data_IF_241945809689
#
_entry.id   IF_241945809689
#
_cell.length_a   1.000
_cell.length_b   1.000
_cell.length_c   1.000
_cell.angle_alpha   90.00
_cell.angle_beta   90.00
_cell.angle_gamma   90.00
#
_symmetry.space_group_name_H-M   'P 1'
#
loop_
_entity.id
_entity.type
_entity.pdbx_description
1 polymer ?
#
# COMPACT_ATOMS: atom_id res chain seq x y z
N UNK A 1 8.90 7.89 -5.07
CA UNK A 1 8.58 8.72 -4.20
C UNK A 1 9.33 9.02 -3.44
N UNK A 2 9.49 10.32 -2.81
CA UNK A 2 10.65 10.71 -1.72
C UNK A 2 10.01 9.82 -0.43
N UNK A 3 10.36 9.28 0.19
CA UNK A 3 9.80 9.05 1.99
C UNK A 3 10.77 9.59 2.95
N UNK A 4 10.69 10.01 3.98
CA UNK A 4 11.45 10.37 4.85
C UNK A 4 10.04 10.21 6.16
N UNK A 5 10.41 9.29 6.73
CA UNK A 5 9.33 9.01 7.73
C UNK A 5 9.50 9.56 8.96
N UNK A 6 11.06 9.98 9.30
CA UNK A 6 11.61 10.91 10.04
C UNK A 6 10.51 12.53 10.22
N UNK A 7 10.24 12.88 8.99
CA UNK A 7 9.56 14.30 8.36
C UNK A 7 7.99 14.17 8.37
N UNK A 8 7.93 12.33 8.31
CA UNK A 8 5.97 12.90 8.09
C UNK A 8 5.64 12.55 9.62
N UNK A 9 6.66 11.86 11.09
CA UNK A 9 6.36 12.20 12.13
C UNK A 9 5.80 13.83 12.72
N UNK A 10 6.43 15.01 11.56
CA UNK A 10 5.56 16.42 12.25
C UNK A 10 4.54 16.56 11.76
N UNK A 11 3.77 15.72 11.09
CA UNK A 11 2.43 15.40 10.40
C UNK A 11 1.02 14.67 11.87
N UNK A 12 0.44 15.28 12.15
CA UNK A 12 -0.54 14.37 13.01
C UNK A 12 -1.30 13.76 11.69
N UNK A 13 -1.30 12.27 11.95
CA UNK A 13 -1.83 11.80 10.96
C UNK A 13 -1.42 10.09 11.49
N UNK A 14 -3.06 9.52 10.80
CA UNK A 14 -3.40 8.07 10.93
C UNK A 14 -2.79 7.09 10.68
N UNK A 15 -2.56 7.21 9.03
CA UNK A 15 -1.73 6.65 8.09
C UNK A 15 -0.79 7.39 7.13
N UNK A 16 -0.12 6.80 6.69
CA UNK A 16 0.77 7.31 5.81
C UNK A 16 0.52 6.39 4.35
N UNK A 17 0.85 6.98 3.12
CA UNK A 17 1.34 6.09 1.98
C UNK A 17 2.45 6.51 0.83
N UNK A 18 3.49 6.48 1.44
CA UNK A 18 4.51 7.15 0.77
C UNK A 18 5.71 6.24 0.34
N UNK A 19 5.63 5.08 0.81
CA UNK A 19 6.49 3.45 0.68
C UNK A 19 6.16 2.59 -0.52
N UNK A 20 6.75 2.40 -1.03
CA UNK A 20 6.41 0.67 -1.86
C UNK A 20 7.15 -0.48 -1.61
N UNK A 21 6.81 -1.55 -1.19
CA UNK A 21 7.27 -2.67 -1.25
C UNK A 21 8.00 -3.04 -2.07
N UNK A 22 8.48 -2.64 -3.45
CA UNK A 22 9.61 -2.69 -4.24
C UNK A 22 9.40 -1.72 -4.99
N UNK A 23 10.63 -0.80 -5.22
CA UNK A 23 10.49 0.00 -6.30
C UNK A 23 11.79 0.38 -6.97
N UNK A 24 12.57 0.07 -7.89
CA UNK A 24 13.94 -0.07 -8.59
C UNK A 24 14.09 0.84 -9.19
N UNK A 25 12.65 2.08 -9.55
CA UNK A 25 13.01 3.12 -10.47
C UNK A 25 12.78 4.56 -10.13
N UNK A 26 12.84 4.42 -8.61
CA UNK A 26 12.15 5.81 -7.88
C UNK A 26 13.45 6.22 -7.26
N UNK A 27 13.66 7.89 -7.39
CA UNK A 27 14.53 8.24 -6.65
C UNK A 27 15.33 7.81 -5.30
N UNK A 28 14.39 7.20 -4.36
CA UNK A 28 14.73 6.03 -3.54
C UNK A 28 14.52 4.57 -3.74
N UNK A 29 15.62 4.00 -4.42
CA UNK A 29 15.31 2.36 -5.03
C UNK A 29 14.72 1.76 -4.06
N UNK A 30 14.56 2.20 -2.76
CA UNK A 30 14.98 1.19 -1.16
C UNK A 30 13.36 1.06 -1.06
N UNK A 31 12.44 -0.10 -1.46
CA UNK A 31 11.11 -0.92 -1.12
C UNK A 31 11.28 -0.91 0.65
N UNK A 32 10.24 -1.45 0.88
CA UNK A 32 10.03 -1.35 2.40
C UNK A 32 9.72 -3.35 2.98
N UNK A 33 10.22 -4.06 1.33
CA UNK A 33 10.34 -5.29 1.45
C UNK A 33 9.27 -5.58 2.18
N UNK A 34 8.23 -5.05 2.27
CA UNK A 34 6.75 -5.72 3.03
C UNK A 34 5.42 -5.57 1.68
N UNK A 35 4.41 -6.27 1.60
CA UNK A 35 3.28 -5.96 1.05
C UNK A 35 2.07 -5.52 1.70
N UNK A 36 2.49 -5.81 3.70
CA UNK A 36 1.94 -5.50 4.61
C UNK A 36 1.65 -4.08 5.02
N UNK A 37 0.87 -3.65 5.45
CA UNK A 37 0.59 -2.49 6.55
C UNK A 37 1.56 -2.86 7.40
N UNK A 38 2.40 -1.71 8.06
CA UNK A 38 3.14 -1.61 9.28
C UNK A 38 2.60 -0.10 9.75
N UNK A 39 3.29 -0.37 11.40
CA UNK A 39 3.16 0.36 12.02
C UNK A 39 4.56 1.10 11.96
N UNK A 40 4.69 2.54 11.66
CA UNK A 40 5.68 2.85 12.29
C UNK A 40 6.11 3.69 13.67
N UNK A 41 7.29 3.43 14.56
CA UNK A 41 6.98 3.70 15.78
C UNK A 41 7.11 5.07 15.58
N UNK A 42 6.17 5.77 17.06
CA UNK A 42 5.94 7.36 17.35
C UNK A 42 7.51 7.99 18.22
N UNK A 43 7.84 8.86 17.98
CA UNK A 43 8.80 9.93 18.19
C UNK A 43 8.68 10.46 19.84
N UNK A 44 9.68 10.88 20.52
CA UNK A 44 8.85 11.92 21.93
C UNK A 44 7.92 12.70 21.29
N UNK A 45 7.25 12.74 21.97
CA UNK A 45 5.68 13.85 21.97
C UNK A 45 4.69 13.51 20.37
N UNK A 46 5.14 13.00 19.85
CA UNK A 46 4.41 12.35 18.83
C UNK A 46 4.37 10.95 18.58
N UNK A 47 2.62 10.47 18.33
CA UNK A 47 2.35 8.78 18.10
C UNK A 47 2.91 8.50 17.05
N UNK A 48 2.95 7.18 16.72
CA UNK A 48 3.65 6.67 15.49
C UNK A 48 2.15 6.60 14.65
N UNK A 49 2.13 6.02 13.46
CA UNK A 49 1.26 6.09 12.17
C UNK A 49 1.34 4.54 11.23
N UNK A 50 0.38 4.09 10.88
CA UNK A 50 0.38 3.24 9.39
C UNK A 50 0.67 3.67 8.78
N UNK A 51 2.01 2.85 8.16
CA UNK A 51 2.67 2.99 6.88
C UNK A 51 1.82 2.11 5.82
N UNK A 52 1.34 2.27 4.40
CA UNK A 52 0.41 1.01 3.69
C UNK A 52 1.62 1.70 2.31
N UNK A 53 2.22 0.97 2.00
CA UNK A 53 3.19 0.57 1.17
C UNK A 53 2.39 0.38 -0.01
N UNK A 54 2.72 1.36 -1.43
CA UNK A 54 2.38 0.54 -2.62
C UNK A 54 2.58 -0.74 -3.24
N UNK A 55 1.99 -2.02 -3.18
CA UNK A 55 2.33 -3.12 -3.40
C UNK A 55 2.14 -3.44 -5.41
N UNK A 56 1.48 -2.43 -5.62
CA UNK A 56 1.79 -2.63 -7.04
C UNK A 56 2.07 -1.43 -8.04
N UNK A 57 2.92 -1.83 -9.58
CA UNK A 57 4.01 -0.65 -9.98
C UNK A 57 3.04 0.14 -10.60
N UNK A 58 3.33 1.67 -10.49
CA UNK A 58 2.45 2.82 -10.71
C UNK A 58 2.23 3.03 -12.14
N UNK A 59 0.99 3.75 -12.64
CA UNK A 59 0.70 3.86 -13.76
C UNK A 59 1.38 4.43 -15.08
N UNK A 60 2.46 5.22 -14.56
CA UNK A 60 2.87 6.22 -14.96
C UNK A 60 4.44 5.39 -15.64
N UNK A 61 5.19 4.43 -15.11
CA UNK A 61 6.36 3.75 -14.86
C UNK A 61 5.61 2.54 -16.15
N UNK A 62 4.36 1.92 -15.65
CA UNK A 62 4.16 1.00 -16.85
C UNK A 62 4.36 1.25 -18.19
N UNK A 63 3.41 2.48 -18.22
CA UNK A 63 2.16 2.82 -19.72
C UNK A 63 2.93 3.95 -20.25
N UNK A 64 4.04 4.80 -19.62
CA UNK A 64 4.55 6.42 -20.07
C UNK A 64 5.92 5.83 -20.18
N UNK A 65 6.54 4.92 -19.18
CA UNK A 65 7.74 4.94 -19.42
C UNK A 65 8.42 3.82 -20.10
N UNK A 66 7.99 2.17 -19.42
CA UNK A 66 8.02 1.45 -20.42
C UNK A 66 6.90 0.99 -21.24
N UNK A 67 6.34 1.78 -21.15
CA UNK A 67 4.89 1.70 -22.74
C UNK A 67 4.63 0.14 -23.02
N UNK A 68 4.01 0.16 -21.80
CA UNK A 68 3.53 -1.39 -21.57
C UNK A 68 1.99 -1.73 -22.79
N UNK A 69 1.75 -2.17 -22.90
CA UNK A 69 0.58 -2.36 -23.86
C UNK A 69 -0.78 -3.31 -23.79
N UNK A 70 -0.57 -3.72 -21.89
CA UNK A 70 -1.92 -4.19 -21.51
C UNK A 70 -1.68 -4.43 -20.19
N UNK A 71 -2.15 -4.71 -19.18
CA UNK A 71 -2.64 -5.12 -17.49
C UNK A 71 -1.45 -5.45 -17.23
N UNK A 72 -0.96 -7.14 -18.44
CA UNK A 72 -0.64 -8.09 -17.51
C UNK A 72 0.30 -8.32 -16.08
N UNK A 73 1.31 -6.96 -16.34
CA UNK A 73 2.01 -6.76 -14.95
C UNK A 73 1.60 -6.61 -14.19
N UNK A 74 0.42 -5.71 -13.79
CA UNK A 74 -0.46 -5.15 -12.85
C UNK A 74 -1.04 -6.89 -12.21
N UNK A 75 -1.80 -7.65 -12.83
CA UNK A 75 -2.67 -9.07 -13.05
C UNK A 75 -1.56 -10.07 -12.25
N UNK A 76 -0.25 -10.15 -12.82
CA UNK A 76 0.69 -10.79 -12.57
C UNK A 76 1.00 -10.72 -10.78
N UNK A 77 1.52 -9.27 -10.64
CA UNK A 77 1.76 -9.01 -9.70
C UNK A 77 0.06 -9.45 -8.11
N UNK A 78 -0.77 -8.60 -8.91
CA UNK A 78 -1.95 -9.12 -7.64
C UNK A 78 -2.21 -10.22 -7.48
N UNK A 79 -2.28 -11.32 -8.26
CA UNK A 79 -2.29 -12.93 -7.86
C UNK A 79 -1.24 -12.98 -7.07
N UNK A 80 0.23 -12.89 -7.13
CA UNK A 80 1.05 -13.36 -6.38
C UNK A 80 0.74 -12.24 -4.67
N UNK A 81 0.68 -11.20 -4.88
CA UNK A 81 -0.20 -10.85 -3.69
C UNK A 81 -1.19 -11.38 -2.81
N UNK A 82 -2.10 -11.23 -3.14
CA UNK A 82 -3.57 -12.56 -3.51
C UNK A 82 -2.84 -13.87 -2.70
N UNK A 83 -2.33 -14.61 -3.42
CA UNK A 83 -1.89 -15.71 -3.00
C UNK A 83 -0.93 -15.81 -1.47
N UNK A 84 -0.27 -14.04 -1.07
CA UNK A 84 0.26 -14.58 -0.01
C UNK A 84 -0.74 -13.34 1.23
N UNK A 85 -2.37 -13.22 0.85
CA UNK A 85 -3.15 -12.35 1.76
C UNK A 85 -2.64 -10.45 1.94
N UNK A 86 -1.54 -10.47 1.00
CA UNK A 86 -0.97 -9.18 1.27
C UNK A 86 -2.17 -7.82 0.18
N UNK A 87 -1.85 -6.60 1.07
CA UNK A 87 -2.79 -5.80 0.42
C UNK A 87 -2.33 -5.26 -1.04
N UNK A 88 -3.04 -4.77 -1.61
CA UNK A 88 -2.93 -4.66 -3.08
C UNK A 88 -3.31 -3.22 -3.19
N UNK A 89 -2.41 -1.95 -3.30
CA UNK A 89 -2.47 -0.69 -3.00
C UNK A 89 -1.34 -0.28 -4.02
N UNK A 90 -2.31 0.31 -5.52
CA UNK A 90 -1.65 1.40 -6.54
C UNK A 90 -2.10 2.52 -6.74
N UNK A 91 -1.21 3.65 -7.04
CA UNK A 91 -1.38 4.69 -7.62
C UNK A 91 -1.64 4.46 -9.18
N UNK A 92 -2.61 5.80 -9.54
CA UNK A 92 -2.35 6.06 -10.61
C UNK A 92 -3.55 7.73 -10.61
N UNK A 93 -2.50 7.77 -12.21
CA UNK A 93 -2.31 9.43 -12.37
C UNK A 93 -3.12 9.50 -13.44
N UNK A 94 -4.39 10.97 -13.24
CA UNK A 94 -5.80 10.82 -14.10
C UNK A 94 -5.13 11.96 -15.04
N UNK A 95 -4.04 12.77 -14.75
CA UNK A 95 -2.81 13.49 -15.83
C UNK A 95 -2.67 12.61 -16.85
N UNK A 96 -2.49 11.17 -16.82
CA UNK A 96 -1.61 10.55 -18.14
C UNK A 96 -3.02 9.53 -18.47
N UNK A 97 -4.11 9.44 -17.53
CA UNK A 97 -5.26 8.57 -18.59
C UNK A 97 -6.00 9.40 -19.84
N UNK A 98 -6.41 8.66 -21.13
CA UNK A 98 -7.09 9.54 -21.85
C UNK A 98 -8.37 8.67 -22.12
N UNK A 99 -9.45 9.21 -21.38
CA UNK A 99 -10.67 9.06 -21.44
C UNK A 99 -11.90 8.94 -22.63
N UNK A 100 -11.87 9.94 -23.82
CA UNK A 100 -12.30 10.05 -24.77
C UNK A 100 -11.89 9.29 -26.05
N UNK A 101 -11.35 8.46 -25.96
CA UNK A 101 -10.96 7.74 -26.99
C UNK A 101 -10.44 8.38 -27.89
N UNK A 102 -9.75 9.43 -27.93
CA UNK A 102 -8.62 10.23 -28.90
C UNK A 102 -7.87 9.48 -28.93
N UNK A 103 -6.88 10.41 -30.13
CA UNK A 103 -5.57 10.17 -30.15
C UNK A 103 -4.89 10.53 -29.08
N UNK A 104 -4.03 9.27 -28.33
CA UNK A 104 -3.08 9.45 -27.24
C UNK A 104 -2.30 10.48 -27.97
N UNK A 105 -1.92 11.15 -26.40
CA UNK A 105 -0.33 12.15 -26.53
C UNK A 105 0.38 11.09 -26.45
N UNK A 106 2.09 12.00 -26.71
CA UNK A 106 2.93 10.37 -25.61
C UNK A 106 2.91 10.26 -24.34
N UNK A 107 2.71 11.23 -23.42
CA UNK A 107 2.66 11.13 -22.07
C UNK A 107 1.24 10.67 -21.93
N UNK A 108 0.25 9.33 -22.69
CA UNK A 108 -0.83 9.57 -22.02
C UNK A 108 -1.16 7.80 -22.60
N UNK A 109 -2.06 7.22 -21.50
CA UNK A 109 -2.50 6.30 -22.28
C UNK A 109 -4.30 5.93 -22.12
N UNK A 110 -4.55 4.35 -22.16
CA UNK A 110 -6.20 5.00 -22.60
C UNK A 110 -6.35 4.40 -20.47
N UNK A 111 -7.41 5.19 -20.87
CA UNK A 111 -8.37 5.18 -19.41
C UNK A 111 -8.83 3.83 -19.03
N UNK A 112 -9.29 2.86 -20.21
CA UNK A 112 -9.63 1.63 -20.37
C UNK A 112 -8.27 0.39 -19.58
N UNK A 113 -7.22 0.57 -19.95
CA UNK A 113 -6.35 -0.32 -18.68
C UNK A 113 -6.92 0.13 -17.50
N UNK A 114 -7.19 1.05 -16.94
CA UNK A 114 -7.58 0.94 -15.63
C UNK A 114 -9.27 0.60 -14.84
N UNK A 115 -9.62 0.59 -15.85
CA UNK A 115 -11.26 -0.01 -16.11
C UNK A 115 -11.26 -1.51 -16.08
N UNK A 116 -10.16 -2.12 -16.87
CA UNK A 116 -10.23 -3.43 -17.21
C UNK A 116 -9.71 -3.80 -15.85
N UNK A 117 -8.50 -3.04 -15.38
CA UNK A 117 -8.27 -3.92 -13.91
C UNK A 117 -9.43 -4.11 -12.98
N UNK A 118 -9.72 -2.83 -12.61
CA UNK A 118 -10.94 -2.93 -11.87
C UNK A 118 -11.85 -3.81 -12.29
N UNK A 119 -12.29 -4.20 -13.36
CA UNK A 119 -13.01 -5.25 -13.63
C UNK A 119 -12.76 -6.45 -13.55
N UNK A 120 -11.54 -6.72 -13.56
CA UNK A 120 -10.61 -8.22 -13.87
C UNK A 120 -10.90 -8.28 -11.96
N UNK A 121 -10.25 -7.36 -10.87
CA UNK A 121 -10.66 -7.61 -9.74
C UNK A 121 -11.84 -7.83 -8.99
N UNK A 122 -12.76 -7.47 -9.73
CA UNK A 122 -13.99 -7.63 -9.19
C UNK A 122 -14.42 -9.02 -9.61
N UNK A 123 -14.01 -9.28 -11.18
CA UNK A 123 -14.57 -10.57 -11.56
C UNK A 123 -13.62 -11.83 -11.06
N UNK A 124 -12.44 -11.76 -10.70
CA UNK A 124 -11.73 -12.62 -10.60
C UNK A 124 -11.68 -12.98 -8.98
N UNK A 125 -11.50 -12.10 -8.34
CA UNK A 125 -11.07 -12.39 -6.43
C UNK A 125 -12.85 -12.02 -6.21
N UNK A 126 -13.82 -12.24 -7.01
CA UNK A 126 -15.22 -12.03 -5.90
C UNK A 126 -15.22 -12.07 -4.49
N UNK A 127 -15.67 -11.73 -3.81
CA UNK A 127 -15.72 -12.30 -2.30
C UNK A 127 -14.50 -13.08 -1.20
N UNK A 128 -13.50 -12.09 -2.26
CA UNK A 128 -11.83 -13.41 -1.50
C UNK A 128 -11.33 -11.63 -1.40
N UNK A 129 -11.81 -10.58 -1.09
CA UNK A 129 -10.93 -9.50 -0.82
C UNK A 129 -11.75 -8.57 0.21
N UNK A 130 -11.35 -7.75 1.30
CA UNK A 130 -11.86 -6.20 1.65
C UNK A 130 -11.27 -5.48 0.52
N UNK A 131 -12.81 -4.68 -0.02
CA UNK A 131 -12.47 -3.45 -0.58
C UNK A 131 -12.78 -1.91 0.17
N UNK A 132 -11.64 -1.50 0.33
CA UNK A 132 -11.59 -0.56 1.59
C UNK A 132 -10.93 0.74 1.07
N UNK A 133 -10.99 1.63 1.63
CA UNK A 133 -10.51 3.11 1.71
C UNK A 133 -9.29 3.01 2.34
N UNK A 134 -8.03 3.57 2.35
CA UNK A 134 -6.83 3.67 2.82
C UNK A 134 -6.79 4.17 4.34
N UNK A 135 -7.39 4.70 4.88
CA UNK A 135 -7.79 5.31 6.22
C UNK A 135 -8.56 4.00 6.68
N UNK A 136 -9.28 3.32 6.33
CA UNK A 136 -10.32 2.39 6.93
C UNK A 136 -9.47 1.18 7.19
N UNK A 137 -8.40 0.82 6.24
CA UNK A 137 -7.24 -0.31 6.56
C UNK A 137 -6.34 1.05 7.50
N UNK A 138 -5.96 1.61 7.52
CA UNK A 138 -4.79 2.01 8.29
C UNK A 138 -5.39 2.45 10.16
N UNK A 139 -6.85 2.56 10.05
CA UNK A 139 -7.58 2.21 11.08
C UNK A 139 -7.42 0.93 11.95
N UNK A 140 -7.93 -0.08 10.92
CA UNK A 140 -7.95 -1.24 11.17
C UNK A 140 -6.45 -1.99 11.35
N UNK A 141 -5.39 -1.80 11.18
CA UNK A 141 -4.03 -1.71 11.41
C UNK A 141 -3.57 -1.16 12.94
N UNK A 142 -4.05 -0.17 12.75
CA UNK A 142 -3.77 0.67 14.13
C UNK A 142 -4.64 0.28 15.17
N UNK A 143 -5.90 -0.08 15.75
CA UNK A 143 -6.40 -1.07 16.33
C UNK A 143 -5.78 -2.22 16.67
N UNK A 144 -6.00 -3.48 15.83
CA UNK A 144 -5.09 -4.33 15.97
C UNK A 144 -3.80 -4.22 16.31
N UNK A 145 -2.88 -3.69 16.03
CA UNK A 145 -1.31 -3.57 16.32
C UNK A 145 -1.29 -2.98 17.78
N UNK A 146 -2.09 -1.88 18.40
CA UNK A 146 -2.46 -1.60 19.76
C UNK A 146 -3.22 -2.80 20.26
N UNK A 147 -3.97 -3.37 19.91
CA UNK A 147 -4.50 -4.76 20.89
C UNK A 147 -3.61 -5.79 20.86
N UNK A 148 -2.29 -6.24 20.26
CA UNK A 148 -1.74 -7.10 19.86
C UNK A 148 -0.37 -6.59 21.54
N UNK A 149 0.03 -5.14 21.32
CA UNK A 149 0.73 -4.80 22.33
C UNK A 149 0.04 -4.96 23.50
N UNK A 150 -1.11 -4.19 23.49
CA UNK A 150 -1.69 -4.34 25.29
C UNK A 150 -1.85 -5.79 25.88
N UNK A 151 -2.22 -6.79 24.64
CA UNK A 151 -2.23 -8.20 25.08
C UNK A 151 -0.87 -9.23 25.91
N UNK A 152 0.68 -8.25 24.90
CA UNK A 152 1.90 -8.66 25.13
C UNK A 152 1.88 -7.93 26.19
N UNK A 153 2.15 -6.69 26.77
CA UNK A 153 1.88 -6.17 28.00
C UNK A 153 1.52 -6.70 28.93
N UNK A 154 0.24 -7.33 29.23
CA UNK A 154 -0.43 -8.26 29.77
C UNK A 154 0.38 -9.32 30.14
N UNK A 155 0.62 -9.59 29.00
CA UNK A 155 1.23 -11.76 28.82
C UNK A 155 2.27 -11.54 29.88
N UNK A 156 3.54 -10.38 29.78
CA UNK A 156 4.66 -9.81 30.37
C UNK A 156 4.67 -9.49 31.89
N UNK A 157 3.03 -8.68 32.47
CA UNK A 157 3.36 -8.75 33.56
C UNK A 157 3.02 -9.55 34.12
N UNK A 158 1.95 -10.46 33.81
CA UNK A 158 1.39 -11.71 34.37
C UNK A 158 2.38 -13.13 34.42
N UNK A 159 3.44 -12.89 33.45
CA UNK A 159 4.17 -13.92 33.72
C UNK A 159 5.51 -13.23 34.73
N UNK A 160 6.02 -12.18 34.66
CA UNK A 160 6.74 -11.59 36.14
C UNK A 160 5.85 -11.88 37.42
N UNK A 161 4.90 -11.60 37.62
CA UNK A 161 4.13 -12.00 38.59
C UNK A 161 4.35 -13.77 39.50
N UNK A 162 4.26 -14.09 38.19
CA UNK A 162 4.50 -15.86 38.44
C UNK A 162 6.19 -16.06 38.91
N UNK A 163 6.74 -15.10 38.34
CA UNK A 163 8.22 -15.59 38.75
C UNK A 163 8.43 -15.13 40.02
N UNK A 164 7.47 -14.03 41.02
CA UNK A 164 7.99 -13.26 42.02
C UNK A 164 7.14 -13.89 43.45
N UNK A 165 6.22 -14.76 43.03
CA UNK A 165 5.85 -16.11 44.24
C UNK A 165 6.17 -17.05 44.14
#
# INVERSE_FOLDING_TARGET
MYHDLNMIHQLDIEYDASTFDTDPFEPQPEGVKTIFPFYVDGIPDRKGFVELPYTLPQDFTLFILMREKNIDIWKKKLHWVAERGGMVLLITHPDYMRFDGKKLALDEYPAAFYETFLSYVQNTFRDQYWHALPRDVGRFCMQNALGISQKLSEANQRSTAEIIS
#
